data_IF_236646310367
#
_entry.id   IF_236646310367
#
_cell.length_a   1.000
_cell.length_b   1.000
_cell.length_c   1.000
_cell.angle_alpha   90.00
_cell.angle_beta   90.00
_cell.angle_gamma   90.00
#
_symmetry.space_group_name_H-M   'P 1'
#
loop_
_entity.id
_entity.type
_entity.pdbx_description
1 polymer ?
#
# COMPACT_ATOMS: atom_id res chain seq x y z
N UNK A 1 27.51 -5.53 -7.66
CA UNK A 1 27.15 -4.42 -7.15
C UNK A 1 26.70 -4.80 -5.63
N UNK A 2 27.21 -3.89 -4.43
CA UNK A 2 27.21 -4.71 -3.41
C UNK A 2 26.22 -3.94 -2.52
N UNK A 3 25.01 -3.99 -1.85
CA UNK A 3 23.99 -3.32 -1.29
C UNK A 3 24.22 -2.61 0.09
N UNK A 4 25.67 -2.59 0.36
CA UNK A 4 26.20 -2.13 1.68
C UNK A 4 27.94 -1.28 1.11
N UNK A 5 27.99 -1.01 2.43
CA UNK A 5 29.31 -0.21 1.82
C UNK A 5 29.63 0.32 3.63
N UNK A 6 30.71 1.37 3.97
CA UNK A 6 31.12 1.80 5.29
C UNK A 6 30.90 3.12 5.06
N UNK A 7 30.37 3.82 6.35
CA UNK A 7 30.32 5.11 6.50
C UNK A 7 32.17 5.98 7.47
N UNK A 8 32.32 7.01 7.52
CA UNK A 8 33.63 7.23 7.92
C UNK A 8 34.12 6.85 8.73
N UNK A 9 33.44 6.33 9.60
CA UNK A 9 33.31 5.74 11.40
C UNK A 9 33.95 4.25 11.12
N UNK A 10 33.91 3.79 9.48
CA UNK A 10 34.04 2.48 9.64
C UNK A 10 32.59 1.62 10.19
N UNK A 11 31.17 2.20 10.34
CA UNK A 11 30.14 1.27 10.31
C UNK A 11 29.76 0.43 9.28
N UNK A 12 29.27 -0.43 9.13
CA UNK A 12 28.31 -1.13 8.07
C UNK A 12 27.18 -0.39 7.88
N UNK A 13 26.67 -0.10 6.96
CA UNK A 13 25.41 0.61 6.42
C UNK A 13 25.04 -0.14 4.92
N UNK A 14 23.59 -0.06 4.53
CA UNK A 14 22.98 -0.66 4.26
C UNK A 14 22.17 0.08 3.12
N UNK A 15 22.18 0.03 1.31
CA UNK A 15 21.74 0.74 0.73
C UNK A 15 19.82 0.69 0.60
N UNK A 16 19.64 -0.62 0.88
CA UNK A 16 18.27 -1.09 0.63
C UNK A 16 18.13 -1.95 1.46
N UNK A 17 16.96 -1.74 2.73
CA UNK A 17 16.53 -2.93 3.14
C UNK A 17 15.16 -3.02 3.10
N UNK A 18 14.56 -3.69 3.68
CA UNK A 18 13.12 -3.60 3.47
C UNK A 18 12.34 -4.64 5.13
N UNK A 19 11.68 -4.12 5.56
CA UNK A 19 10.94 -4.52 7.19
C UNK A 19 9.29 -4.75 6.28
N UNK A 20 8.74 -6.07 7.03
CA UNK A 20 6.93 -6.12 7.43
C UNK A 20 6.59 -7.05 8.19
N UNK A 21 5.74 -6.34 8.92
CA UNK A 21 4.86 -6.98 9.66
C UNK A 21 3.26 -6.70 9.30
N UNK A 22 2.70 -7.98 9.94
CA UNK A 22 1.32 -7.59 9.18
C UNK A 22 0.67 -9.36 9.83
N UNK A 23 -0.01 -8.71 10.71
CA UNK A 23 -0.68 -9.53 11.62
C UNK A 23 -2.34 -9.08 11.44
N UNK A 24 -2.68 -10.42 11.38
CA UNK A 24 -4.30 -10.74 10.61
C UNK A 24 -4.97 -11.25 12.34
N UNK A 25 -6.21 -11.13 12.44
CA UNK A 25 -7.30 -11.54 13.50
C UNK A 25 -8.29 -11.88 13.43
N UNK A 26 -9.07 -12.68 13.20
CA UNK A 26 -10.16 -13.13 12.98
C UNK A 26 -11.49 -13.83 13.60
N UNK A 27 -12.72 -13.39 14.49
CA UNK A 27 -13.65 -13.76 15.26
C UNK A 27 -14.42 -14.36 14.39
N UNK A 28 -14.64 -15.59 14.13
CA UNK A 28 -15.30 -16.65 13.65
C UNK A 28 -16.80 -16.72 14.90
N UNK A 29 -17.93 -16.61 14.00
CA UNK A 29 -19.08 -17.27 14.91
C UNK A 29 -20.09 -17.78 14.01
N UNK A 30 -20.55 -18.21 14.97
CA UNK A 30 -21.52 -19.84 13.55
C UNK A 30 -22.73 -19.85 14.75
N UNK A 31 -23.70 -19.42 14.52
CA UNK A 31 -25.11 -19.73 14.86
C UNK A 31 -25.95 -20.52 14.40
N UNK A 32 -26.47 -22.49 14.65
CA UNK A 32 -26.81 -23.07 14.18
C UNK A 32 -28.09 -22.58 14.72
N UNK A 33 -29.51 -21.77 13.95
CA UNK A 33 -30.86 -20.88 14.05
C UNK A 33 -31.11 -22.13 14.69
N UNK A 34 -32.05 -23.18 13.60
CA UNK A 34 -32.97 -23.87 13.78
C UNK A 34 -32.10 -25.65 12.66
N UNK A 35 -32.82 -26.63 12.40
CA UNK A 35 -32.47 -27.58 11.86
C UNK A 35 -32.50 -27.55 10.50
N UNK A 36 -32.82 -26.02 9.93
CA UNK A 36 -32.50 -26.37 8.48
C UNK A 36 -32.04 -24.43 8.30
N UNK A 37 -31.57 -23.81 8.99
CA UNK A 37 -31.39 -22.38 9.28
C UNK A 37 -29.87 -22.72 9.69
N UNK A 38 -28.62 -21.71 9.30
CA UNK A 38 -27.68 -21.66 10.14
C UNK A 38 -26.88 -20.31 9.46
N UNK A 39 -26.14 -19.37 10.67
CA UNK A 39 -25.92 -18.08 9.81
C UNK A 39 -24.54 -17.99 11.09
N UNK A 40 -23.36 -17.71 9.71
CA UNK A 40 -21.87 -17.99 9.73
C UNK A 40 -21.71 -15.85 9.54
N UNK A 41 -20.65 -15.77 10.16
CA UNK A 41 -20.42 -14.55 10.43
C UNK A 41 -19.11 -14.38 10.75
N UNK A 42 -18.28 -13.73 10.45
CA UNK A 42 -16.61 -13.68 10.37
C UNK A 42 -15.90 -12.21 10.25
N UNK A 43 -15.90 -11.83 11.48
CA UNK A 43 -15.09 -10.41 11.55
C UNK A 43 -13.52 -10.69 11.04
N UNK A 44 -12.84 -9.85 10.74
CA UNK A 44 -11.81 -9.74 10.39
C UNK A 44 -10.97 -8.29 10.54
N UNK A 45 -10.02 -8.23 10.71
CA UNK A 45 -8.69 -7.22 11.05
C UNK A 45 -7.67 -7.60 10.58
N UNK A 46 -6.67 -6.87 9.91
CA UNK A 46 -5.50 -6.80 9.16
C UNK A 46 -4.61 -5.53 9.54
N UNK A 47 -3.84 -5.07 10.49
CA UNK A 47 -2.59 -4.28 10.57
C UNK A 47 -0.99 -4.67 10.04
N UNK A 48 -1.04 -3.50 8.95
CA UNK A 48 0.47 -4.01 8.15
C UNK A 48 0.97 -2.85 8.12
N UNK A 49 2.69 -3.00 8.74
CA UNK A 49 3.48 -1.95 8.81
C UNK A 49 4.85 -2.54 7.84
N UNK A 50 4.71 -1.82 7.23
CA UNK A 50 5.83 -2.07 6.20
C UNK A 50 7.16 -0.67 5.88
N UNK A 51 8.31 -1.23 5.33
CA UNK A 51 8.93 0.09 5.13
C UNK A 51 9.96 -0.75 3.93
N UNK A 52 10.31 0.17 3.27
CA UNK A 52 11.67 0.06 2.27
C UNK A 52 12.47 1.68 2.55
N UNK A 53 13.78 1.16 2.96
CA UNK A 53 15.07 2.33 3.02
C UNK A 53 15.62 2.23 1.73
N UNK A 54 15.99 3.51 1.00
CA UNK A 54 16.44 3.87 -0.08
C UNK A 54 16.94 4.53 -0.24
N UNK A 55 18.30 5.28 -0.97
CA UNK A 55 18.99 6.58 -1.03
C UNK A 55 18.30 7.47 -2.34
N UNK A 56 18.43 8.69 -1.44
CA UNK A 56 17.29 9.93 -2.64
C UNK A 56 18.40 11.15 -2.51
N UNK A 57 18.24 11.79 -4.01
CA UNK A 57 19.16 12.40 -4.60
C UNK A 57 18.50 13.83 -4.30
N UNK A 58 18.68 15.23 -4.09
CA UNK A 58 18.21 16.43 -4.44
C UNK A 58 17.79 16.66 -6.00
N UNK A 59 18.95 15.90 -6.85
CA UNK A 59 18.65 16.14 -8.12
C UNK A 59 18.56 14.63 -9.25
N UNK A 60 17.79 14.67 -9.93
CA UNK A 60 17.78 13.48 -10.82
C UNK A 60 19.38 12.81 -11.14
N UNK A 61 20.16 13.42 -10.95
CA UNK A 61 21.87 13.48 -11.24
C UNK A 61 22.51 13.18 -9.87
N UNK A 62 22.02 13.30 -8.91
CA UNK A 62 22.40 13.08 -7.45
C UNK A 62 21.51 11.21 -7.31
N UNK A 63 20.12 11.10 -7.67
CA UNK A 63 20.00 9.86 -7.27
C UNK A 63 20.44 9.07 -8.44
N UNK A 64 20.77 8.89 -9.83
CA UNK A 64 21.42 8.58 -10.53
C UNK A 64 22.74 7.53 -10.04
N UNK A 65 23.60 8.77 -9.41
CA UNK A 65 25.06 8.30 -8.78
C UNK A 65 24.31 7.40 -7.57
N UNK A 66 23.36 7.28 -6.89
CA UNK A 66 22.86 6.57 -6.39
C UNK A 66 23.13 5.22 -6.16
N UNK A 67 22.05 4.87 -7.57
CA UNK A 67 21.93 3.78 -8.12
C UNK A 67 23.02 2.77 -8.30
N UNK A 68 24.54 3.52 -8.52
CA UNK A 68 25.62 3.07 -8.91
C UNK A 68 26.37 2.33 -9.78
N UNK A 69 25.28 2.52 -11.05
CA UNK A 69 25.42 2.09 -12.15
C UNK A 69 24.69 3.15 -13.55
N UNK A 70 25.22 3.51 -14.73
CA UNK A 70 24.58 4.00 -15.66
C UNK A 70 24.57 3.37 -17.00
N UNK A 71 23.48 2.45 -17.44
CA UNK A 71 23.82 1.63 -18.79
C UNK A 71 24.85 0.71 -18.29
N UNK A 72 24.71 -0.21 -17.16
CA UNK A 72 25.85 -1.12 -16.65
C UNK A 72 26.84 -0.79 -16.97
N UNK A 73 27.39 0.54 -16.42
CA UNK A 73 28.34 1.06 -16.12
C UNK A 73 28.64 1.49 -14.52
N UNK A 74 29.89 0.91 -13.60
CA UNK A 74 29.70 1.14 -12.33
C UNK A 74 30.10 2.76 -12.18
N UNK A 75 29.13 3.46 -11.48
CA UNK A 75 29.35 4.52 -10.95
C UNK A 75 30.43 5.01 -9.78
N UNK A 76 31.71 5.68 -10.62
CA UNK A 76 32.54 5.53 -8.96
C UNK A 76 32.28 6.73 -8.44
N UNK A 77 31.05 7.43 -8.80
CA UNK A 77 31.29 8.92 -7.48
C UNK A 77 30.43 7.95 -6.32
N UNK A 78 30.07 7.58 -5.82
CA UNK A 78 29.87 6.88 -4.49
C UNK A 78 29.62 5.34 -4.36
N UNK A 79 30.64 4.73 -5.66
CA UNK A 79 30.73 3.33 -5.32
C UNK A 79 32.47 3.46 -4.96
N UNK A 80 32.53 2.57 -4.21
CA UNK A 80 34.13 2.02 -3.89
C UNK A 80 34.77 0.76 -5.27
N UNK A 81 36.13 0.97 -5.60
CA UNK A 81 36.26 -0.22 -6.78
C UNK A 81 36.04 -1.53 -6.46
N UNK A 82 35.80 -2.28 -5.27
CA UNK A 82 35.18 -3.25 -5.08
C UNK A 82 34.10 -3.70 -5.11
N UNK A 83 33.18 -2.40 -5.79
CA UNK A 83 31.51 -2.00 -5.82
C UNK A 83 30.68 -2.02 -4.63
N UNK A 84 31.27 -1.35 -3.22
CA UNK A 84 30.55 -1.35 -1.89
C UNK A 84 30.37 0.18 -1.98
N UNK A 85 29.28 0.59 -1.66
CA UNK A 85 28.82 2.24 -1.05
C UNK A 85 30.09 3.20 -0.36
N UNK A 86 30.19 4.18 -0.81
CA UNK A 86 31.31 4.99 -0.60
C UNK A 86 30.49 5.90 0.19
N UNK A 87 29.92 5.58 1.83
CA UNK A 87 29.37 6.55 2.27
C UNK A 87 29.95 7.71 2.90
N UNK A 88 31.24 7.33 3.32
CA UNK A 88 32.78 8.32 4.02
C UNK A 88 32.60 9.26 3.09
N UNK A 89 32.17 9.56 1.34
CA UNK A 89 32.56 10.21 0.56
C UNK A 89 31.15 10.82 0.29
N UNK A 90 30.02 10.17 0.55
CA UNK A 90 28.35 10.88 0.44
C UNK A 90 28.61 11.82 1.73
N UNK A 91 28.86 11.67 3.33
CA UNK A 91 28.91 12.40 4.40
C UNK A 91 29.68 13.95 4.05
N UNK A 92 31.45 13.18 3.49
CA UNK A 92 32.03 14.33 2.78
C UNK A 92 31.65 15.08 1.94
N UNK A 93 30.82 15.02 1.36
CA UNK A 93 30.10 15.97 0.29
C UNK A 93 28.73 16.91 1.06
N UNK A 94 27.91 15.89 1.68
CA UNK A 94 27.43 16.24 2.25
C UNK A 94 27.68 17.55 3.40
N UNK A 95 28.66 17.66 3.90
CA UNK A 95 29.31 18.06 5.07
C UNK A 95 29.85 19.42 4.12
N UNK A 96 30.43 19.39 3.61
CA UNK A 96 31.04 20.55 2.71
C UNK A 96 29.46 20.65 2.10
N UNK A 97 28.59 20.55 1.41
CA UNK A 97 27.60 21.29 0.72
C UNK A 97 26.92 22.31 1.57
N UNK A 98 27.28 23.77 0.77
CA UNK A 98 26.37 25.02 1.65
C UNK A 98 25.08 24.99 1.74
N UNK A 99 24.14 23.95 0.66
CA UNK A 99 22.35 24.14 0.13
C UNK A 99 21.89 22.60 0.61
N UNK A 100 22.81 22.24 2.04
CA UNK A 100 22.23 20.83 2.49
C UNK A 100 22.69 19.65 1.79
N UNK A 101 22.15 18.21 2.25
CA UNK A 101 22.42 17.41 1.64
C UNK A 101 22.11 17.36 0.13
N UNK A 102 22.80 16.33 -0.21
CA UNK A 102 22.79 16.08 -1.90
C UNK A 102 22.24 14.75 -1.66
N UNK A 103 22.64 13.76 -0.94
CA UNK A 103 22.36 12.11 -0.87
C UNK A 103 21.31 12.31 0.43
N UNK A 104 20.51 11.84 0.56
CA UNK A 104 19.74 11.51 1.94
C UNK A 104 19.46 10.01 1.82
N UNK A 105 19.12 8.96 3.32
CA UNK A 105 18.45 8.15 3.33
C UNK A 105 16.85 8.71 3.87
N UNK A 106 16.21 8.18 2.75
CA UNK A 106 14.28 7.71 3.17
C UNK A 106 14.21 6.34 3.45
N UNK A 107 13.10 6.72 4.38
CA UNK A 107 12.12 5.23 4.76
C UNK A 107 11.02 5.53 3.95
N UNK A 108 10.68 4.89 3.04
CA UNK A 108 9.44 4.21 2.37
C UNK A 108 8.45 3.83 2.69
N UNK A 109 7.35 4.45 4.11
CA UNK A 109 6.09 3.83 4.81
C UNK A 109 5.13 3.53 3.85
N UNK A 110 5.08 1.77 3.93
CA UNK A 110 3.70 1.53 2.95
C UNK A 110 3.03 0.53 4.15
N UNK A 111 1.95 1.53 5.18
CA UNK A 111 1.20 0.99 6.51
C UNK A 111 -0.48 0.74 6.02
N UNK A 112 -0.60 -0.47 5.89
CA UNK A 112 -1.95 -0.88 5.91
C UNK A 112 -3.06 -1.10 7.00
N UNK A 113 -4.37 -1.01 6.94
CA UNK A 113 -5.00 -1.47 8.15
C UNK A 113 -6.58 -1.87 7.09
N UNK A 114 -6.82 -2.86 7.43
CA UNK A 114 -8.31 -3.26 7.07
C UNK A 114 -8.72 -4.15 7.71
N UNK A 115 -10.22 -3.62 7.89
CA UNK A 115 -11.33 -4.31 8.66
C UNK A 115 -12.45 -5.06 8.18
N UNK A 116 -12.95 -6.25 8.02
CA UNK A 116 -14.14 -5.98 7.44
C UNK A 116 -15.18 -7.16 8.22
N UNK A 117 -16.54 -7.70 7.54
CA UNK A 117 -17.64 -8.51 8.06
C UNK A 117 -17.93 -9.28 6.95
N UNK A 118 -17.81 -10.29 7.03
CA UNK A 118 -18.44 -11.32 6.32
C UNK A 118 -19.55 -12.06 6.93
N UNK A 119 -20.33 -12.36 6.22
CA UNK A 119 -22.06 -12.87 7.16
C UNK A 119 -22.48 -13.28 6.07
N UNK A 120 -22.87 -15.16 6.08
CA UNK A 120 -23.75 -16.04 5.41
C UNK A 120 -24.99 -16.59 5.75
N UNK A 121 -26.05 -16.01 5.51
CA UNK A 121 -26.91 -16.97 6.26
C UNK A 121 -27.72 -18.58 5.19
N UNK A 122 -27.78 -20.10 5.59
CA UNK A 122 -27.97 -20.75 5.17
C UNK A 122 -29.42 -21.15 5.13
N UNK A 123 -29.93 -21.71 4.46
CA UNK A 123 -31.36 -22.29 5.12
C UNK A 123 -31.61 -23.50 4.00
N UNK A 124 -32.84 -24.77 4.19
CA UNK A 124 -32.65 -25.88 3.60
C UNK A 124 -33.74 -25.47 3.35
N UNK A 125 -34.41 -24.51 2.50
CA UNK A 125 -35.96 -24.57 1.77
C UNK A 125 -37.24 -25.52 1.98
N UNK A 126 -35.96 -26.72 1.31
CA UNK A 126 -36.63 -27.76 1.38
C UNK A 126 -36.02 -29.21 1.06
N UNK A 127 -35.94 -30.44 0.92
CA UNK A 127 -35.36 -31.48 0.62
C UNK A 127 -34.30 -31.43 -0.69
N UNK A 128 -34.27 -30.85 -1.16
CA UNK A 128 -33.70 -31.00 -2.73
C UNK A 128 -33.50 -29.15 -3.01
N UNK A 129 -33.80 -28.07 -2.11
CA UNK A 129 -33.65 -26.26 -2.22
C UNK A 129 -32.76 -25.99 -0.82
N UNK A 130 -32.03 -25.47 -1.58
CA UNK A 130 -31.11 -24.76 -0.47
C UNK A 130 -30.47 -23.06 -0.95
N UNK A 131 -30.84 -22.56 0.09
CA UNK A 131 -30.37 -20.83 -0.34
C UNK A 131 -29.13 -20.68 0.83
N UNK A 132 -28.41 -19.82 0.13
CA UNK A 132 -27.32 -19.33 1.09
C UNK A 132 -27.48 -17.88 0.24
N UNK A 133 -27.82 -17.16 1.35
CA UNK A 133 -27.42 -15.55 0.89
C UNK A 133 -26.58 -14.65 2.15
N UNK A 134 -26.22 -13.91 1.76
CA UNK A 134 -24.95 -12.47 2.79
C UNK A 134 -24.50 -11.46 2.31
N UNK A 135 -23.88 -10.99 3.62
CA UNK A 135 -23.27 -9.54 2.44
C UNK A 135 -21.72 -9.45 3.43
N UNK A 136 -20.84 -9.03 2.16
CA UNK A 136 -19.18 -8.31 2.67
C UNK A 136 -19.09 -7.03 2.70
N UNK A 137 -18.94 -6.70 3.68
CA UNK A 137 -18.28 -5.42 4.16
C UNK A 137 -16.86 -5.47 4.28
N UNK A 138 -15.97 -4.26 3.77
CA UNK A 138 -14.65 -4.34 3.84
C UNK A 138 -14.71 -2.61 3.78
N UNK A 139 -13.45 -2.30 4.72
CA UNK A 139 -12.95 -0.62 4.71
C UNK A 139 -10.92 -1.05 4.76
N UNK A 140 -10.30 -0.53 3.74
CA UNK A 140 -8.98 -0.16 3.86
C UNK A 140 -8.58 0.81 3.95
N UNK A 141 -7.60 1.16 4.95
CA UNK A 141 -6.70 2.57 4.50
C UNK A 141 -5.24 2.21 4.05
N UNK A 142 -4.79 2.57 3.56
CA UNK A 142 -3.24 2.56 2.92
C UNK A 142 -2.42 3.90 2.64
N UNK A 143 -1.78 3.64 4.08
CA UNK A 143 -0.66 5.15 4.37
C UNK A 143 0.30 5.09 3.77
N UNK A 144 0.65 6.40 2.76
CA UNK A 144 2.14 5.88 1.90
C UNK A 144 2.62 7.46 2.13
N UNK A 145 4.01 7.43 2.65
CA UNK A 145 4.75 8.23 2.80
C UNK A 145 6.25 8.05 2.67
N UNK A 146 7.07 9.15 2.52
CA UNK A 146 8.36 9.11 2.51
C UNK A 146 8.98 10.14 3.89
N UNK A 147 10.14 9.45 4.45
CA UNK A 147 10.74 10.13 5.53
C UNK A 147 12.12 10.11 5.65
N UNK A 148 12.39 11.39 6.06
CA UNK A 148 14.02 11.03 5.88
C UNK A 148 14.81 10.51 7.02
N UNK A 149 15.76 9.12 7.15
CA UNK A 149 16.08 9.18 8.19
C UNK A 149 17.39 9.16 8.52
N UNK A 150 18.05 9.57 7.17
CA UNK A 150 19.64 10.08 7.58
C UNK A 150 19.75 11.29 6.78
N UNK A 151 20.18 11.89 6.56
CA UNK A 151 20.84 13.04 6.30
C UNK A 151 23.08 13.12 6.05
N UNK A 152 23.26 12.30 6.11
CA UNK A 152 24.90 11.66 6.18
C UNK A 152 25.57 12.46 6.26
N UNK A 153 25.02 13.25 7.01
CA UNK A 153 26.23 14.66 8.25
C UNK A 153 26.02 15.62 7.23
N UNK A 154 24.91 15.91 6.29
CA UNK A 154 24.44 17.22 5.99
C UNK A 154 23.47 17.89 7.05
N UNK A 155 23.60 19.42 6.89
CA UNK A 155 22.79 20.51 7.43
C UNK A 155 21.29 19.84 7.78
N UNK A 156 20.33 19.75 6.35
CA UNK A 156 19.09 19.70 6.05
C UNK A 156 19.37 19.31 4.49
N UNK A 157 17.98 18.74 4.51
CA UNK A 157 17.79 18.36 3.04
C UNK A 157 16.66 19.12 2.44
N UNK A 158 16.44 19.54 0.86
CA UNK A 158 15.78 20.77 0.29
C UNK A 158 15.42 19.86 -0.64
N UNK A 159 13.86 19.44 -0.49
CA UNK A 159 13.13 18.80 -1.57
C UNK A 159 12.25 19.57 -2.37
N UNK A 160 13.38 20.33 -3.00
CA UNK A 160 12.93 21.31 -4.14
C UNK A 160 12.70 20.83 -5.48
N UNK A 161 12.95 19.83 -5.46
CA UNK A 161 12.72 18.87 -7.38
C UNK A 161 10.67 18.67 -6.91
N UNK A 162 10.26 17.81 -5.98
CA UNK A 162 9.15 17.47 -6.00
C UNK A 162 8.55 18.67 -5.73
N UNK A 163 8.52 20.17 -4.91
CA UNK A 163 7.90 20.76 -4.38
C UNK A 163 7.51 21.93 -5.19
N UNK A 164 8.81 21.65 -6.39
CA UNK A 164 8.23 22.79 -7.26
C UNK A 164 7.10 21.84 -8.32
N UNK A 165 6.86 20.86 -7.85
CA UNK A 165 5.75 20.82 -8.99
C UNK A 165 4.26 21.12 -8.02
N UNK A 166 4.29 21.42 -7.23
CA UNK A 166 3.02 21.77 -6.50
C UNK A 166 2.55 23.48 -6.68
N UNK A 167 1.36 23.27 -7.04
CA UNK A 167 0.69 24.70 -7.18
C UNK A 167 -0.03 24.89 -6.26
N UNK A 168 0.00 26.29 -6.54
CA UNK A 168 -0.41 27.29 -5.48
C UNK A 168 -1.83 27.65 -5.23
N UNK A 169 -2.73 27.19 -5.93
CA UNK A 169 -4.04 26.85 -6.25
C UNK A 169 -4.54 25.40 -5.36
N UNK A 170 -3.66 24.45 -5.09
CA UNK A 170 -3.75 23.07 -4.42
C UNK A 170 -3.45 23.17 -2.95
N UNK A 171 -2.60 24.06 -2.83
CA UNK A 171 -1.83 23.98 -1.69
C UNK A 171 -1.34 25.64 -1.57
N UNK A 172 -2.08 26.30 -0.81
CA UNK A 172 -1.31 28.18 -0.50
C UNK A 172 0.24 28.33 0.10
N UNK A 173 0.94 27.00 0.63
CA UNK A 173 2.42 27.48 0.98
C UNK A 173 3.24 27.34 -0.44
N UNK A 174 2.65 26.79 -1.85
CA UNK A 174 2.97 26.97 -2.70
C UNK A 174 3.18 28.29 -3.70
N UNK A 175 2.28 29.16 -2.66
CA UNK A 175 2.63 31.14 -3.06
C UNK A 175 3.81 31.47 -2.72
N UNK A 176 4.28 31.45 -1.60
CA UNK A 176 5.54 31.48 -1.40
C UNK A 176 7.03 30.64 -1.73
N UNK A 177 8.02 31.88 -2.68
CA UNK A 177 8.91 30.62 -3.90
C UNK A 177 9.95 31.01 -2.75
N UNK A 178 10.01 30.80 -1.47
CA UNK A 178 11.23 29.98 -0.65
C UNK A 178 10.52 28.50 0.18
N UNK A 179 9.24 28.37 0.08
CA UNK A 179 8.80 27.22 0.42
C UNK A 179 9.46 26.05 -0.33
N UNK A 180 9.48 25.93 -1.19
CA UNK A 180 10.45 24.86 -1.98
C UNK A 180 11.96 24.93 -1.32
N UNK A 181 12.27 25.85 -0.63
CA UNK A 181 13.74 25.68 -0.30
C UNK A 181 13.56 25.53 1.29
N UNK A 182 12.35 24.57 1.85
CA UNK A 182 12.61 24.67 3.57
C UNK A 182 13.80 23.37 4.08
N UNK A 183 14.02 23.49 5.01
CA UNK A 183 15.13 23.12 5.02
C UNK A 183 14.97 22.01 6.42
N UNK A 184 14.29 20.81 5.92
CA UNK A 184 14.27 19.21 6.22
C UNK A 184 15.08 18.85 6.78
N UNK A 185 14.70 18.24 7.77
CA UNK A 185 15.07 17.63 9.01
C UNK A 185 15.10 16.10 9.24
N UNK A 186 15.90 15.23 9.62
CA UNK A 186 15.33 13.92 9.74
C UNK A 186 13.75 13.51 11.04
N UNK A 187 13.13 12.83 10.05
CA UNK A 187 12.12 12.52 10.57
C UNK A 187 10.94 13.62 9.79
N UNK A 188 10.84 14.16 9.03
CA UNK A 188 10.21 15.30 8.10
C UNK A 188 9.78 14.50 6.78
N UNK A 189 8.73 14.23 6.06
CA UNK A 189 8.17 13.92 4.74
C UNK A 189 8.92 14.30 3.72
N UNK A 190 9.12 13.76 2.85
CA UNK A 190 9.41 13.81 1.32
C UNK A 190 9.02 13.13 0.59
N UNK A 191 8.80 14.13 -1.34
CA UNK A 191 7.90 13.49 -2.22
C UNK A 191 7.01 13.10 -2.48
N UNK A 192 6.62 12.53 -1.28
CA UNK A 192 4.64 11.81 -0.83
C UNK A 192 4.08 11.70 0.73
N UNK A 193 2.97 11.92 0.65
CA UNK A 193 2.33 12.21 1.76
C UNK A 193 1.10 12.14 2.02
N UNK A 194 0.26 10.83 2.00
CA UNK A 194 -1.09 10.37 1.60
C UNK A 194 -1.63 8.97 1.80
N UNK A 195 -3.08 9.20 2.47
CA UNK A 195 -3.84 8.18 2.56
C UNK A 195 -4.74 7.73 1.38
N UNK A 196 -4.51 6.10 1.03
CA UNK A 196 -5.64 5.87 0.08
C UNK A 196 -6.66 4.98 1.24
N UNK A 197 -7.80 5.59 0.70
CA UNK A 197 -8.95 4.85 0.96
C UNK A 197 -10.19 3.68 0.18
N UNK A 198 -10.46 2.81 0.46
CA UNK A 198 -11.03 1.64 -0.48
C UNK A 198 -12.38 1.29 0.57
N UNK A 199 -13.24 1.83 0.04
CA UNK A 199 -14.95 0.76 1.06
C UNK A 199 -15.24 -0.18 -0.34
N UNK A 200 -15.81 -1.47 0.37
CA UNK A 200 -16.56 -2.04 -0.44
C UNK A 200 -17.53 -2.66 0.61
N UNK A 201 -19.26 -3.08 -0.02
CA UNK A 201 -19.69 -3.35 0.37
C UNK A 201 -20.55 -4.33 -0.89
N UNK A 202 -20.79 -5.39 -0.17
CA UNK A 202 -21.91 -6.19 -1.72
C UNK A 202 -22.60 -6.73 -0.64
N UNK A 203 -23.70 -7.42 -1.41
CA UNK A 203 -24.62 -8.09 -1.27
C UNK A 203 -25.03 -9.65 -2.26
N UNK A 204 -24.67 -11.00 -1.48
CA UNK A 204 -24.68 -12.42 -2.53
C UNK A 204 -26.26 -13.11 -1.97
N UNK A 205 -26.55 -13.70 -2.91
CA UNK A 205 -27.35 -15.19 -3.00
C UNK A 205 -26.97 -16.39 -3.88
N UNK A 206 -27.14 -17.23 -3.51
CA UNK A 206 -27.40 -18.72 -4.39
C UNK A 206 -28.43 -19.74 -3.77
N UNK A 207 -29.05 -20.08 -5.21
CA UNK A 207 -30.02 -21.15 -4.75
C UNK A 207 -29.29 -22.56 -5.48
N UNK A 208 -29.19 -23.62 -4.90
CA UNK A 208 -28.81 -25.13 -5.21
C UNK A 208 -29.81 -25.74 -5.26
N UNK A 209 -30.15 -26.51 -5.86
CA UNK A 209 -31.61 -27.77 -6.39
C UNK A 209 -30.40 -28.86 -6.54
N UNK A 210 -30.91 -29.84 -6.00
CA UNK A 210 -30.44 -31.00 -5.72
C UNK A 210 -31.59 -32.20 -5.96
N UNK A 211 -31.39 -33.04 -6.78
CA UNK A 211 -32.46 -33.95 -7.02
C UNK A 211 -32.45 -35.36 -7.40
N UNK A 212 -32.20 -36.00 -7.24
CA UNK A 212 -32.05 -37.35 -7.80
C UNK A 212 -30.29 -37.29 -8.17
N UNK A 213 -29.78 -37.23 -9.47
CA UNK A 213 -28.56 -37.52 -10.04
C UNK A 213 -28.41 -35.73 -10.79
N UNK A 214 -29.51 -34.87 -10.35
CA UNK A 214 -29.30 -33.46 -11.23
C UNK A 214 -29.22 -32.47 -9.86
N UNK A 215 -27.84 -32.12 -9.75
CA UNK A 215 -27.66 -30.51 -9.59
C UNK A 215 -27.10 -29.82 -10.20
N UNK A 216 -27.94 -28.15 -9.25
CA UNK A 216 -28.02 -27.44 -9.92
C UNK A 216 -28.41 -25.79 -9.64
N UNK A 217 -27.20 -24.94 -9.64
CA UNK A 217 -27.60 -24.09 -8.64
C UNK A 217 -27.75 -22.63 -9.98
N UNK A 218 -28.13 -21.31 -9.48
CA UNK A 218 -27.59 -20.28 -9.91
C UNK A 218 -27.52 -19.25 -8.44
N UNK A 219 -26.37 -18.41 -8.65
CA UNK A 219 -26.20 -17.20 -8.03
C UNK A 219 -25.62 -16.13 -8.57
N UNK A 220 -25.87 -15.02 -7.57
CA UNK A 220 -25.94 -13.56 -8.31
C UNK A 220 -25.33 -12.58 -6.81
N UNK A 221 -24.77 -11.88 -7.28
CA UNK A 221 -24.04 -10.88 -6.71
C UNK A 221 -23.81 -9.02 -7.05
N UNK A 222 -24.24 -8.26 -6.31
CA UNK A 222 -24.16 -6.84 -6.52
C UNK A 222 -23.00 -6.45 -5.33
N UNK A 223 -22.25 -5.63 -5.79
CA UNK A 223 -21.40 -4.73 -4.75
C UNK A 223 -20.81 -3.44 -5.36
N UNK A 224 -20.47 -2.26 -4.17
CA UNK A 224 -20.30 -1.24 -4.44
C UNK A 224 -18.32 -0.82 -4.14
N UNK A 225 -18.09 -0.66 -5.13
CA UNK A 225 -16.53 -0.16 -4.40
C UNK A 225 -16.11 1.17 -4.77
N UNK A 226 -16.08 2.21 -3.36
CA UNK A 226 -15.47 3.35 -3.34
C UNK A 226 -14.35 3.58 -3.35
N UNK A 227 -13.57 4.56 -3.67
CA UNK A 227 -12.08 5.04 -3.89
C UNK A 227 -12.14 6.64 -3.60
N UNK A 228 -11.29 6.76 -2.58
CA UNK A 228 -10.72 8.11 -1.98
C UNK A 228 -9.04 7.87 -1.91
N UNK A 229 -8.80 9.56 -1.44
CA UNK A 229 -7.51 9.57 -1.15
C UNK A 229 -7.32 11.35 -0.47
N UNK A 230 -6.73 11.05 0.05
CA UNK A 230 -5.88 12.13 1.72
C UNK A 230 -4.93 12.51 1.10
N UNK A 231 -4.56 13.48 0.65
CA UNK A 231 -2.99 13.57 0.26
C UNK A 231 -2.66 15.33 0.87
N UNK A 232 -1.35 15.06 1.98
CA UNK A 232 -0.66 16.23 2.83
C UNK A 232 0.16 17.15 2.19
N UNK A 233 1.17 15.87 0.72
CA UNK A 233 2.10 16.47 0.25
C UNK A 233 2.10 17.68 -0.94
N UNK A 234 0.91 17.25 -1.85
CA UNK A 234 0.66 18.44 -3.12
C UNK A 234 -0.15 19.16 -2.62
N UNK A 235 -1.26 18.82 -1.39
CA UNK A 235 -2.53 19.68 -1.43
C UNK A 235 -2.44 20.29 0.34
N UNK A 236 -3.10 21.17 0.37
CA UNK A 236 -3.28 21.34 2.18
C UNK A 236 -4.17 21.34 2.81
N UNK A 237 -4.30 21.41 3.38
CA UNK A 237 -5.94 20.83 4.36
C UNK A 237 -6.85 21.12 3.56
N UNK A 238 -7.57 22.41 3.10
CA UNK A 238 -8.70 22.37 2.28
C UNK A 238 -9.08 21.91 1.00
N UNK A 239 -7.72 21.32 0.32
CA UNK A 239 -7.65 20.31 -0.78
C UNK A 239 -7.51 19.42 -0.74
N UNK A 240 -7.32 18.59 0.29
CA UNK A 240 -6.62 16.92 0.57
C UNK A 240 -7.19 15.58 0.19
N UNK A 241 -8.27 16.13 0.47
CA UNK A 241 -9.51 14.90 -0.02
C UNK A 241 -9.63 15.21 -1.59
N UNK A 242 -9.67 14.05 -1.88
CA UNK A 242 -10.23 13.89 -3.40
C UNK A 242 -11.95 13.50 -3.81
N UNK A 243 -12.27 13.96 -4.46
CA UNK A 243 -13.46 13.22 -4.82
C UNK A 243 -13.74 11.95 -4.48
N UNK A 244 -14.67 11.25 -4.32
CA UNK A 244 -15.07 9.73 -4.05
C UNK A 244 -15.74 9.57 -5.05
N UNK A 245 -14.96 8.15 -5.73
CA UNK A 245 -15.68 7.71 -7.03
C UNK A 245 -16.10 5.99 -6.66
N UNK A 246 -17.24 6.11 -6.97
CA UNK A 246 -17.83 4.60 -6.65
C UNK A 246 -17.82 3.84 -8.48
N UNK A 247 -18.11 2.13 -8.21
CA UNK A 247 -18.27 1.48 -8.88
C UNK A 247 -18.96 0.41 -8.66
N UNK A 248 -19.95 0.59 -9.50
CA UNK A 248 -21.01 -0.97 -8.99
C UNK A 248 -20.25 -2.18 -9.80
N UNK A 249 -20.24 -3.05 -9.22
CA UNK A 249 -20.24 -5.00 -9.92
C UNK A 249 -21.39 -5.50 -9.77
N UNK A 250 -21.36 -6.10 -11.00
CA UNK A 250 -22.36 -7.20 -10.55
C UNK A 250 -21.90 -8.82 -11.10
N UNK A 251 -22.72 -9.62 -10.74
CA UNK A 251 -21.74 -11.60 -11.71
C UNK A 251 -23.10 -11.82 -11.43
N UNK A 252 -23.79 -12.52 -12.01
CA UNK A 252 -24.07 -13.74 -12.14
C UNK A 252 -23.96 -15.36 -12.80
N UNK A 253 -24.15 -16.30 -11.95
CA UNK A 253 -23.35 -17.36 -12.24
C UNK A 253 -24.38 -18.66 -12.18
N UNK A 254 -24.60 -19.77 -12.84
CA UNK A 254 -25.34 -20.60 -13.20
C UNK A 254 -24.60 -21.87 -13.72
N UNK A 255 -24.78 -23.25 -13.07
CA UNK A 255 -24.41 -24.20 -13.34
C UNK A 255 -25.44 -25.75 -13.06
N UNK A 256 -25.17 -27.03 -13.93
CA UNK A 256 -25.82 -27.90 -13.29
C UNK A 256 -24.66 -29.20 -14.05
N UNK A 257 -24.78 -29.91 -13.25
CA UNK A 257 -24.10 -31.34 -12.85
C UNK A 257 -25.02 -32.52 -13.10
N UNK A 258 -25.16 -33.36 -13.93
CA UNK A 258 -25.78 -35.00 -14.28
C UNK A 258 -25.45 -36.04 -13.83
N UNK A 259 -25.28 -36.23 -12.63
CA UNK A 259 -24.49 -37.99 -12.56
C UNK A 259 -24.74 -39.03 -13.10
N UNK A 260 -24.49 -39.53 -14.54
CA UNK A 260 -24.93 -40.52 -14.91
C UNK A 260 -24.92 -42.12 -14.78
N UNK A 261 -23.77 -42.11 -14.10
CA UNK A 261 -23.63 -44.00 -13.05
C UNK A 261 -22.48 -42.86 -12.32
N UNK A 262 -22.01 -44.30 -11.62
CA UNK A 262 -21.06 -43.86 -10.48
C UNK A 262 -19.82 -43.35 -11.38
N UNK A 263 -19.32 -43.44 -12.21
CA UNK A 263 -18.34 -43.51 -13.07
C UNK A 263 -18.04 -42.09 -14.18
N UNK A 264 -19.30 -41.83 -14.30
CA UNK A 264 -19.51 -40.60 -15.18
C UNK A 264 -20.75 -39.93 -14.49
N UNK A 265 -20.15 -38.37 -14.57
CA UNK A 265 -20.67 -37.33 -14.69
C UNK A 265 -20.89 -35.98 -15.23
#
# INVERSE_FOLDING_TARGET
NAEYGFDKNGRQRYSHFNEYHKPQISLNHQWQIDYKSSLSTALYMSIGRGSGYSGQGRTSADRNMWKGTNYGVLNTTFRNPDGTFAYDKIQEMNAASPDGSRMIMSKSNNNHMWYGLLSTYTNQISKSLELSAGIDVRYYIDEHNNEIIDLYDGKYFSDDSSRANVKPEQNAAAADPNWVYEKLQVGDKVYRDYDGHVHQEGVFAQLEWTKKNLNAFVSGSVSNTGYWRYDRFYYDAAHAESEHVNFIGYTVKGGANYNINEKHN
#
